data_IF_591163679513
#
_entry.id   IF_591163679513
#
_cell.length_a   1.000
_cell.length_b   1.000
_cell.length_c   1.000
_cell.angle_alpha   90.00
_cell.angle_beta   90.00
_cell.angle_gamma   90.00
#
_symmetry.space_group_name_H-M   'P 1'
#
loop_
_entity.id
_entity.type
_entity.pdbx_description
1 polymer ?
#
# COMPACT_ATOMS: atom_id res chain seq x y z
N UNK A 1 49.56 -4.55 14.56
CA UNK A 1 49.94 -4.88 16.27
C UNK A 1 48.86 -5.48 17.15
N UNK A 2 49.15 -6.65 17.27
CA UNK A 2 48.26 -8.08 17.89
C UNK A 2 49.26 -7.65 19.46
N UNK A 3 48.62 -8.15 20.69
CA UNK A 3 48.58 -9.22 21.48
C UNK A 3 47.06 -10.30 21.48
N UNK A 4 46.55 -11.19 21.51
CA UNK A 4 47.06 -12.74 21.71
C UNK A 4 47.29 -12.48 23.29
N UNK A 5 46.92 -13.40 24.21
CA UNK A 5 46.91 -13.81 25.12
C UNK A 5 46.30 -15.40 25.08
N UNK A 6 46.91 -16.66 25.10
CA UNK A 6 46.86 -18.25 25.20
C UNK A 6 45.99 -18.16 26.51
N UNK A 7 45.16 -19.43 26.63
CA UNK A 7 45.29 -20.62 27.49
C UNK A 7 44.54 -21.80 26.73
N UNK A 8 45.16 -22.95 26.96
CA UNK A 8 45.04 -24.35 26.54
C UNK A 8 45.20 -24.99 27.73
N UNK A 9 43.83 -26.07 27.73
CA UNK A 9 43.89 -27.28 28.40
C UNK A 9 42.95 -27.99 28.36
N UNK A 10 42.57 -29.16 27.87
CA UNK A 10 43.20 -30.58 28.01
C UNK A 10 42.00 -31.31 28.94
N UNK A 11 40.90 -32.01 28.10
CA UNK A 11 41.26 -33.58 27.85
C UNK A 11 40.51 -34.05 29.30
N UNK A 12 39.30 -35.19 28.78
CA UNK A 12 38.66 -36.16 29.98
C UNK A 12 38.25 -36.56 29.45
N UNK A 13 38.33 -37.34 28.37
CA UNK A 13 37.20 -38.64 27.62
C UNK A 13 37.25 -39.92 28.86
N UNK A 14 35.28 -40.30 28.83
CA UNK A 14 35.46 -41.80 29.45
C UNK A 14 34.73 -42.15 28.61
N UNK A 15 34.60 -43.26 28.00
CA UNK A 15 33.89 -44.73 27.32
C UNK A 15 33.35 -45.40 28.22
N UNK A 16 32.11 -46.10 27.68
CA UNK A 16 31.17 -47.44 28.23
C UNK A 16 30.36 -47.19 28.62
N UNK A 17 29.03 -47.35 28.19
CA UNK A 17 28.86 -48.66 26.50
C UNK A 17 27.61 -49.78 27.41
N UNK A 18 26.63 -49.67 27.34
CA UNK A 18 25.41 -50.78 27.34
C UNK A 18 24.89 -51.27 26.01
N UNK A 19 24.40 -51.84 25.20
CA UNK A 19 23.63 -52.80 24.46
C UNK A 19 22.20 -52.61 24.48
N UNK A 20 21.34 -52.10 23.88
CA UNK A 20 20.28 -52.67 24.18
C UNK A 20 19.65 -52.42 22.54
N UNK A 21 18.94 -54.05 22.13
CA UNK A 21 18.89 -54.39 20.59
C UNK A 21 16.97 -54.08 20.77
N UNK A 22 16.88 -54.24 19.05
CA UNK A 22 15.58 -54.75 18.67
C UNK A 22 14.41 -53.40 18.87
N UNK A 23 13.94 -52.88 17.36
CA UNK A 23 12.70 -53.59 16.79
C UNK A 23 12.58 -52.88 15.10
N UNK A 24 12.41 -53.63 14.20
CA UNK A 24 12.05 -52.73 13.00
C UNK A 24 10.44 -52.99 12.36
N UNK A 25 10.08 -52.12 12.32
CA UNK A 25 8.79 -52.01 11.54
C UNK A 25 8.50 -50.84 10.79
N UNK A 26 8.38 -51.23 9.49
CA UNK A 26 7.73 -50.54 8.69
C UNK A 26 7.46 -48.83 8.31
N UNK A 27 8.26 -47.79 7.73
CA UNK A 27 7.79 -46.93 7.95
C UNK A 27 6.81 -46.68 6.25
N UNK A 28 5.65 -46.24 6.42
CA UNK A 28 4.36 -45.95 5.77
C UNK A 28 5.30 -44.32 4.97
N UNK A 29 5.30 -44.70 3.59
CA UNK A 29 5.46 -43.26 3.11
C UNK A 29 4.65 -41.73 3.86
N UNK A 30 5.62 -40.88 3.66
CA UNK A 30 4.33 -39.55 3.32
C UNK A 30 5.56 -38.77 3.40
N UNK A 31 6.60 -38.37 2.13
CA UNK A 31 7.27 -37.34 1.66
C UNK A 31 6.57 -35.83 1.71
N UNK A 32 6.15 -35.29 3.06
CA UNK A 32 5.33 -33.76 3.20
C UNK A 32 6.29 -33.05 2.62
N UNK A 33 5.51 -32.59 1.36
CA UNK A 33 6.48 -31.44 0.70
C UNK A 33 5.61 -30.22 1.31
N UNK A 34 5.94 -29.24 1.45
CA UNK A 34 5.48 -27.94 1.80
C UNK A 34 4.88 -27.38 0.60
N UNK A 35 4.03 -27.21 0.29
CA UNK A 35 3.69 -26.33 -1.28
C UNK A 35 2.69 -26.56 -1.83
N UNK A 36 1.68 -28.16 -1.51
CA UNK A 36 0.08 -28.29 -3.06
C UNK A 36 -0.72 -27.26 -1.59
N UNK A 37 -1.19 -26.03 -2.56
CA UNK A 37 -2.50 -25.48 -1.90
C UNK A 37 -3.68 -26.48 -2.10
N UNK A 38 -4.12 -27.00 -0.55
CA UNK A 38 -5.06 -27.64 -0.76
C UNK A 38 -5.80 -27.26 -1.36
N UNK A 39 -7.34 -27.77 -2.00
CA UNK A 39 -8.30 -26.83 -2.28
C UNK A 39 -9.15 -26.50 -0.54
N UNK A 40 -9.96 -25.40 -1.11
CA UNK A 40 -10.67 -24.76 0.00
C UNK A 40 -11.50 -25.93 0.25
N UNK A 41 -12.01 -26.11 1.63
CA UNK A 41 -12.88 -27.02 1.93
C UNK A 41 -14.53 -26.54 1.79
N UNK A 42 -15.48 -27.19 1.78
CA UNK A 42 -16.86 -26.86 1.20
C UNK A 42 -17.35 -25.39 2.11
N UNK A 43 -17.09 -25.55 3.24
CA UNK A 43 -17.31 -24.88 4.10
C UNK A 43 -16.47 -23.60 4.11
N UNK A 44 -14.99 -23.61 3.55
CA UNK A 44 -14.45 -22.87 3.32
C UNK A 44 -14.59 -21.66 2.16
N UNK A 45 -15.19 -22.45 1.39
CA UNK A 45 -15.84 -21.85 0.10
C UNK A 45 -16.85 -21.51 0.33
N UNK A 46 -17.97 -21.63 1.16
CA UNK A 46 -19.48 -21.28 1.32
C UNK A 46 -19.02 -19.95 1.76
N UNK A 47 -17.90 -19.75 2.63
CA UNK A 47 -17.58 -18.27 3.91
C UNK A 47 -17.18 -17.51 2.46
N UNK A 48 -16.57 -17.96 1.81
CA UNK A 48 -15.42 -17.12 0.75
C UNK A 48 -16.11 -16.33 0.19
N UNK A 49 -17.30 -17.34 -0.74
CA UNK A 49 -18.64 -16.85 -1.39
C UNK A 49 -19.79 -15.67 -0.99
N UNK A 50 -19.74 -15.97 0.59
CA UNK A 50 -20.65 -15.28 1.94
C UNK A 50 -19.68 -13.74 1.64
N UNK A 51 -19.01 -13.71 2.49
CA UNK A 51 -17.92 -12.41 2.33
C UNK A 51 -18.32 -11.33 1.03
N UNK A 52 -17.65 -12.60 0.18
CA UNK A 52 -17.91 -11.53 -1.52
C UNK A 52 -18.99 -11.05 -1.48
N UNK A 53 -19.99 -11.41 -1.35
CA UNK A 53 -21.28 -10.28 -2.07
C UNK A 53 -21.49 -9.85 -0.92
N UNK A 54 -21.23 -10.04 0.62
CA UNK A 54 -21.34 -8.98 1.71
C UNK A 54 -20.55 -7.51 1.36
N UNK A 55 -19.85 -7.69 0.85
CA UNK A 55 -18.59 -6.71 0.23
C UNK A 55 -19.52 -6.05 -1.11
N UNK A 56 -19.50 -6.67 -1.93
CA UNK A 56 -20.64 -6.18 -3.13
C UNK A 56 -21.36 -5.64 -2.80
N UNK A 57 -22.49 -5.88 -1.84
CA UNK A 57 -23.65 -5.04 -1.18
C UNK A 57 -23.03 -4.07 -0.69
N UNK A 58 -21.89 -3.82 -0.07
CA UNK A 58 -21.30 -2.37 0.35
C UNK A 58 -20.74 -1.53 -0.64
N UNK A 59 -20.46 -1.87 -1.92
CA UNK A 59 -19.47 -1.08 -2.87
C UNK A 59 -21.09 -0.67 -3.57
N UNK A 60 -22.10 -1.39 -3.60
CA UNK A 60 -23.30 -1.02 -4.09
C UNK A 60 -23.74 0.28 -3.57
N UNK A 61 -24.16 -0.08 -1.91
CA UNK A 61 -24.47 1.29 -0.86
C UNK A 61 -23.55 2.13 -1.14
N UNK A 62 -22.16 2.20 -1.36
CA UNK A 62 -21.16 3.33 -1.74
C UNK A 62 -21.20 4.34 -2.90
N UNK A 63 -21.91 3.65 -4.04
CA UNK A 63 -22.16 3.44 -5.39
C UNK A 63 -23.55 4.62 -5.35
N UNK A 64 -24.84 3.82 -4.55
CA UNK A 64 -25.91 4.84 -4.11
C UNK A 64 -25.78 6.02 -3.06
N UNK A 65 -24.16 6.21 -2.90
CA UNK A 65 -24.13 7.56 -1.71
C UNK A 65 -24.44 7.21 -0.03
N UNK A 66 -24.94 5.97 -0.23
CA UNK A 66 -25.96 5.45 1.24
C UNK A 66 -24.39 5.43 2.05
N UNK A 67 -23.64 6.43 2.35
CA UNK A 67 -22.72 6.19 3.02
C UNK A 67 -22.99 5.50 4.54
N UNK A 68 -23.80 6.00 5.01
CA UNK A 68 -23.51 5.18 6.92
C UNK A 68 -23.93 3.56 6.35
N UNK A 69 -24.70 3.13 5.62
CA UNK A 69 -25.59 1.94 5.66
C UNK A 69 -24.31 0.77 5.01
N UNK A 70 -23.19 1.62 4.10
CA UNK A 70 -21.95 1.13 4.07
C UNK A 70 -20.93 0.88 4.54
N UNK A 71 -20.97 1.90 5.88
CA UNK A 71 -20.23 1.54 6.61
C UNK A 71 -20.03 0.72 7.85
N UNK A 72 -21.37 0.81 7.93
CA UNK A 72 -21.60 -0.76 9.03
C UNK A 72 -21.46 -1.79 7.84
N UNK A 73 -21.60 -2.03 6.97
CA UNK A 73 -21.24 -3.27 6.04
C UNK A 73 -19.63 -3.79 6.05
N UNK A 74 -19.28 -2.66 6.04
CA UNK A 74 -17.69 -2.85 5.89
C UNK A 74 -17.07 -2.95 7.73
N UNK A 75 -17.44 -2.04 8.93
CA UNK A 75 -17.59 -2.83 10.04
C UNK A 75 -17.70 -4.25 10.33
N UNK A 76 -18.83 -4.82 10.01
CA UNK A 76 -19.05 -6.32 10.16
C UNK A 76 -18.47 -6.95 9.60
N UNK A 77 -17.85 -6.67 8.22
CA UNK A 77 -16.69 -7.39 7.47
C UNK A 77 -15.20 -7.58 8.28
N UNK A 78 -15.14 -6.48 8.26
CA UNK A 78 -13.57 -6.30 9.46
C UNK A 78 -13.73 -6.71 10.61
N UNK A 79 -14.67 -6.50 11.22
CA UNK A 79 -14.85 -7.65 12.35
C UNK A 79 -14.73 -9.09 12.71
N UNK A 80 -15.27 -9.53 11.50
CA UNK A 80 -15.27 -10.90 11.76
C UNK A 80 -13.98 -11.17 10.45
N UNK A 81 -13.16 -10.35 9.99
CA UNK A 81 -12.16 -10.44 8.99
C UNK A 81 -11.42 -9.36 9.08
N UNK A 82 -10.54 -9.42 9.82
CA UNK A 82 -9.97 -7.76 10.22
C UNK A 82 -8.30 -7.91 9.39
N UNK A 83 -7.82 -8.58 9.05
CA UNK A 83 -7.27 -8.89 7.76
C UNK A 83 -7.25 -8.63 6.43
N UNK A 84 -8.96 -8.37 5.99
CA UNK A 84 -9.28 -7.79 4.31
C UNK A 84 -8.51 -5.83 4.53
N UNK A 85 -7.50 -6.33 3.50
CA UNK A 85 -6.90 -4.90 3.39
C UNK A 85 -8.22 -3.54 2.74
N UNK A 86 -8.64 -4.60 1.91
CA UNK A 86 -9.72 -4.09 0.69
C UNK A 86 -11.13 -3.64 1.93
N UNK A 87 -11.02 -3.93 2.89
CA UNK A 87 -12.22 -3.08 3.64
C UNK A 87 -12.35 -1.99 4.20
N UNK A 88 -10.80 -2.09 4.91
CA UNK A 88 -10.48 -1.06 5.61
C UNK A 88 -10.48 0.39 4.93
N UNK A 89 -9.65 -0.21 3.30
CA UNK A 89 -9.79 1.10 2.47
C UNK A 89 -10.63 1.73 2.11
N UNK A 90 -11.85 0.83 1.83
CA UNK A 90 -13.01 1.45 1.60
C UNK A 90 -13.96 2.14 2.53
N UNK A 91 -13.51 1.31 3.96
CA UNK A 91 -13.62 2.51 5.08
C UNK A 91 -13.37 3.92 5.08
N UNK A 92 -12.38 3.72 4.99
CA UNK A 92 -11.00 5.03 4.55
C UNK A 92 -11.62 5.95 3.63
N UNK A 93 -11.87 5.05 2.44
CA UNK A 93 -12.65 5.83 1.19
C UNK A 93 -14.17 6.54 1.49
N UNK A 94 -14.71 6.00 2.39
CA UNK A 94 -16.12 6.27 3.08
C UNK A 94 -16.20 7.87 3.69
N UNK A 95 -15.18 7.46 4.75
CA UNK A 95 -15.00 8.48 5.82
C UNK A 95 -14.35 9.77 5.21
N UNK A 96 -13.42 9.75 3.89
CA UNK A 96 -13.27 10.43 2.71
C UNK A 96 -14.37 11.32 2.65
N UNK A 97 -15.33 10.73 2.27
CA UNK A 97 -16.83 11.59 1.57
C UNK A 97 -17.33 12.01 2.45
N UNK A 98 -17.46 11.36 3.93
CA UNK A 98 -18.17 12.22 4.90
C UNK A 98 -16.80 13.44 5.62
N UNK A 99 -15.62 13.71 5.49
CA UNK A 99 -14.77 14.60 5.86
C UNK A 99 -14.63 13.76 6.92
N UNK A 100 -14.24 12.90 7.22
CA UNK A 100 -13.92 12.62 8.73
C UNK A 100 -12.49 12.21 8.60
N UNK A 101 -11.99 12.98 8.30
CA UNK A 101 -10.57 12.83 7.84
C UNK A 101 -9.22 12.37 9.02
N UNK A 102 -9.64 12.15 10.34
CA UNK A 102 -8.85 11.00 11.51
C UNK A 102 -9.22 9.69 10.98
N UNK A 103 -10.78 9.38 10.96
CA UNK A 103 -11.34 8.25 11.19
C UNK A 103 -10.60 7.67 9.65
N UNK A 104 -10.56 8.54 8.48
CA UNK A 104 -10.02 8.02 7.08
C UNK A 104 -8.60 7.62 7.13
N UNK A 105 -7.47 8.40 7.99
CA UNK A 105 -6.27 8.12 8.43
C UNK A 105 -6.29 6.99 8.80
N UNK A 106 -6.78 6.62 9.80
CA UNK A 106 -6.67 5.51 10.48
C UNK A 106 -6.69 4.25 9.42
N UNK A 107 -8.47 4.11 9.34
CA UNK A 107 -8.41 3.25 8.21
C UNK A 107 -7.61 2.87 7.18
N UNK A 108 -6.83 3.76 6.54
CA UNK A 108 -6.12 3.45 5.58
C UNK A 108 -4.39 3.28 5.79
N UNK A 109 -4.23 3.26 6.71
CA UNK A 109 -3.14 2.97 7.77
C UNK A 109 -2.95 1.66 8.06
N UNK A 110 -4.57 1.00 8.45
CA UNK A 110 -4.98 -0.18 8.76
C UNK A 110 -4.92 -1.08 6.97
N UNK A 111 -5.13 -0.74 6.34
CA UNK A 111 -4.94 -0.70 4.86
C UNK A 111 -3.84 -1.29 4.19
N UNK A 112 -3.18 -0.16 4.15
CA UNK A 112 -1.75 -0.28 4.22
C UNK A 112 -0.82 -1.12 4.99
N UNK A 113 -1.19 -1.61 6.11
CA UNK A 113 -0.25 -2.28 6.98
C UNK A 113 -0.78 -3.82 6.66
N UNK A 114 -1.89 -4.07 6.02
CA UNK A 114 -2.09 -5.47 5.74
C UNK A 114 -1.64 -5.51 4.29
N UNK A 115 -1.69 -4.65 3.70
CA UNK A 115 -0.96 -4.62 2.08
C UNK A 115 -0.14 -3.49 1.62
N UNK A 116 0.63 -3.17 2.07
CA UNK A 116 2.08 -1.98 1.78
C UNK A 116 1.87 -2.05 0.13
N UNK A 117 1.39 -2.97 -0.91
CA UNK A 117 1.60 -2.80 -2.11
C UNK A 117 0.23 -2.12 -2.82
N UNK A 118 -0.82 -1.49 -2.07
CA UNK A 118 -2.07 -1.06 -2.70
C UNK A 118 -1.75 0.18 -2.75
N UNK A 119 -1.66 0.58 -4.00
CA UNK A 119 -1.48 1.94 -4.46
C UNK A 119 -3.13 2.56 -4.28
N UNK A 120 -4.26 2.26 -4.72
CA UNK A 120 -5.01 3.00 -4.07
C UNK A 120 -5.13 3.56 -2.74
N UNK A 121 -4.90 3.14 -1.94
CA UNK A 121 -4.72 3.18 -0.09
C UNK A 121 -4.14 4.15 0.01
N UNK A 122 -2.33 4.05 -0.44
CA UNK A 122 -1.97 5.31 -0.32
C UNK A 122 -2.07 6.62 -0.75
N UNK A 123 -2.96 6.39 -1.62
CA UNK A 123 -3.48 7.81 -2.40
C UNK A 123 -4.55 8.62 -1.75
N UNK A 124 -5.18 7.38 -1.38
CA UNK A 124 -6.39 7.92 -0.53
C UNK A 124 -6.15 8.59 0.86
N UNK A 125 -4.58 7.79 1.23
CA UNK A 125 -4.17 8.59 2.63
C UNK A 125 -3.47 9.62 2.03
N UNK A 126 -2.74 10.25 1.16
CA UNK A 126 -2.39 11.20 0.57
C UNK A 126 -2.85 12.39 0.27
N UNK A 127 -4.65 12.01 0.09
CA UNK A 127 -5.79 12.82 0.04
C UNK A 127 -6.23 13.17 1.77
N UNK A 128 -6.27 12.60 2.40
CA UNK A 128 -6.70 12.72 3.78
C UNK A 128 -5.29 13.72 4.80
N UNK A 129 -3.93 13.51 4.21
CA UNK A 129 -3.26 13.92 4.31
C UNK A 129 -3.06 15.57 4.53
N UNK A 130 -3.41 15.79 2.88
CA UNK A 130 -3.80 16.99 2.14
C UNK A 130 -4.30 17.91 2.62
N UNK A 131 -5.73 17.47 3.05
CA UNK A 131 -6.97 17.96 4.26
C UNK A 131 -6.79 18.44 5.44
N UNK A 132 -5.99 17.22 5.69
CA UNK A 132 -5.26 18.13 7.75
C UNK A 132 -3.89 18.94 7.67
N UNK A 133 -3.72 19.78 6.29
CA UNK A 133 -2.35 20.15 6.40
C UNK A 133 -1.31 19.91 6.08
N UNK A 134 -0.98 18.22 6.19
CA UNK A 134 0.36 17.29 6.41
C UNK A 134 1.02 17.59 4.85
N UNK A 135 0.91 18.30 4.39
CA UNK A 135 1.32 18.38 3.16
C UNK A 135 2.89 17.70 3.11
N UNK A 136 3.86 17.01 3.62
CA UNK A 136 5.02 16.10 3.38
C UNK A 136 4.87 14.92 3.86
N UNK A 137 3.83 14.70 4.61
CA UNK A 137 3.04 13.08 4.60
C UNK A 137 2.23 12.81 3.46
N UNK A 138 1.05 13.94 2.61
CA UNK A 138 0.63 13.71 1.58
C UNK A 138 1.58 13.42 0.13
N UNK A 139 2.87 14.30 0.36
CA UNK A 139 3.97 14.02 -0.74
C UNK A 139 3.82 12.87 -1.02
N UNK A 140 4.64 12.00 0.37
CA UNK A 140 5.18 10.70 0.99
C UNK A 140 4.06 10.01 0.19
N UNK A 141 2.69 10.06 0.63
CA UNK A 141 1.97 9.07 0.20
C UNK A 141 1.73 9.10 -1.08
N UNK A 142 1.32 10.07 -1.50
CA UNK A 142 0.85 9.86 -3.51
C UNK A 142 2.33 9.26 -3.90
N UNK A 143 3.73 9.52 -3.27
CA UNK A 143 5.11 8.66 -3.58
C UNK A 143 5.05 7.34 -3.82
N UNK A 144 4.34 7.05 -2.81
CA UNK A 144 4.32 5.47 -2.81
C UNK A 144 3.41 4.91 -2.93
N UNK A 145 2.63 5.58 -3.57
CA UNK A 145 1.36 5.50 -4.36
C UNK A 145 1.93 4.86 -6.05
N UNK A 146 2.81 5.76 -6.40
CA UNK A 146 3.39 6.09 -7.61
C UNK A 146 4.54 5.01 -7.64
N UNK A 147 5.11 4.66 -6.53
CA UNK A 147 6.29 3.36 -6.51
C UNK A 147 5.38 2.21 -6.40
N UNK A 148 4.25 1.76 -6.17
CA UNK A 148 3.49 0.84 -6.57
C UNK A 148 3.10 0.60 -7.76
N UNK A 149 2.50 2.10 -8.13
CA UNK A 149 1.96 1.19 -9.25
C UNK A 149 2.26 2.66 -10.47
N UNK A 150 3.41 3.19 -11.15
CA UNK A 150 3.42 4.15 -11.84
C UNK A 150 2.55 4.38 -12.91
N UNK A 151 1.44 3.54 -13.17
CA UNK A 151 0.39 3.77 -14.30
C UNK A 151 -0.45 4.11 -13.40
N UNK A 152 -0.97 4.40 -12.03
CA UNK A 152 -2.12 5.40 -11.55
C UNK A 152 -2.21 6.48 -11.48
N UNK A 153 -3.17 6.70 -12.47
CA UNK A 153 -2.87 8.34 -13.45
C UNK A 153 -3.10 9.22 -12.10
N UNK A 154 -4.42 8.84 -11.33
CA UNK A 154 -4.92 9.41 -10.48
C UNK A 154 -4.15 10.20 -9.19
N UNK A 155 -2.97 9.42 -8.93
CA UNK A 155 -1.76 9.79 -8.21
C UNK A 155 -1.14 11.12 -8.64
N UNK A 156 -0.73 10.77 -9.60
CA UNK A 156 -0.01 11.43 -10.41
C UNK A 156 -0.83 13.19 -10.44
N UNK A 157 -1.84 13.39 -10.49
CA UNK A 157 -2.65 14.19 -10.59
C UNK A 157 -2.75 15.21 -9.12
N UNK A 158 -3.17 14.01 -8.40
CA UNK A 158 -3.29 14.74 -7.07
C UNK A 158 -1.52 15.14 -6.18
N UNK A 159 -0.85 14.53 -6.81
CA UNK A 159 0.54 15.01 -6.45
C UNK A 159 0.83 16.40 -7.26
N UNK A 160 0.36 16.49 -8.32
CA UNK A 160 0.58 17.95 -8.89
C UNK A 160 -0.43 19.12 -8.36
N UNK A 161 -1.44 18.65 -7.77
CA UNK A 161 -2.29 19.69 -7.36
C UNK A 161 -1.65 19.86 -5.92
N UNK A 162 -0.85 19.09 -5.06
CA UNK A 162 -0.32 19.25 -4.34
C UNK A 162 0.82 20.37 -4.12
N UNK A 163 1.66 19.96 -5.12
CA UNK A 163 2.99 20.66 -5.50
C UNK A 163 2.43 22.44 -5.98
N UNK A 164 1.67 22.48 -7.05
CA UNK A 164 1.00 23.20 -7.27
C UNK A 164 0.10 24.42 -6.71
N UNK A 165 -0.95 23.82 -6.07
CA UNK A 165 -1.86 25.18 -5.05
C UNK A 165 -1.34 24.67 -3.50
N UNK A 166 -0.99 23.90 -2.94
CA UNK A 166 -0.86 23.48 -1.50
C UNK A 166 1.10 23.90 -1.10
N UNK A 167 1.88 23.57 -1.76
CA UNK A 167 2.77 23.46 -1.69
C UNK A 167 3.45 25.23 -2.15
N UNK A 168 2.88 25.43 -3.46
CA UNK A 168 3.18 26.57 -4.02
C UNK A 168 4.77 26.21 -5.09
N UNK A 169 4.77 25.30 -5.70
CA UNK A 169 6.11 25.01 -6.34
C UNK A 169 5.56 24.25 -7.82
N UNK A 170 5.09 24.96 -8.63
CA UNK A 170 4.41 24.75 -9.87
C UNK A 170 5.70 23.55 -10.68
N UNK A 171 6.71 24.39 -10.61
CA UNK A 171 8.29 23.71 -11.53
C UNK A 171 8.01 22.08 -10.58
N UNK A 172 7.47 21.42 -9.95
CA UNK A 172 7.38 20.33 -9.61
C UNK A 172 5.60 19.75 -10.23
N UNK A 173 4.73 20.72 -9.74
CA UNK A 173 3.49 20.39 -10.45
C UNK A 173 3.57 19.69 -12.18
N UNK A 174 4.48 20.96 -12.76
CA UNK A 174 4.11 20.83 -14.24
C UNK A 174 4.59 19.02 -14.92
N UNK A 175 5.58 18.33 -14.49
CA UNK A 175 5.86 16.96 -14.65
C UNK A 175 5.00 15.92 -14.15
N UNK A 176 3.98 16.10 -13.35
CA UNK A 176 3.26 15.41 -12.97
C UNK A 176 1.49 15.47 -13.55
N UNK A 177 1.56 16.63 -14.17
CA UNK A 177 0.10 16.44 -14.98
C UNK A 177 0.32 16.15 -16.30
N UNK A 178 1.78 16.79 -16.77
CA UNK A 178 2.14 16.01 -18.04
C UNK A 178 2.05 14.08 -17.82
N UNK A 179 2.10 13.77 -16.81
CA UNK A 179 2.75 12.46 -16.99
C UNK A 179 0.89 11.65 -16.86
N UNK A 180 0.12 12.70 -15.90
CA UNK A 180 -1.13 11.98 -15.84
C UNK A 180 -1.82 11.92 -17.52
N UNK A 181 -1.67 13.18 -17.93
CA UNK A 181 -2.18 13.26 -19.54
C UNK A 181 -1.86 12.19 -20.08
N UNK A 182 -1.16 11.53 -20.02
CA UNK A 182 -0.19 10.87 -20.86
C UNK A 182 -0.61 9.73 -20.63
N UNK A 183 -0.70 9.39 -19.29
CA UNK A 183 -1.55 7.74 -18.81
C UNK A 183 -2.96 8.25 -19.69
N UNK A 184 -3.89 9.24 -19.17
CA UNK A 184 -5.38 9.54 -19.89
C UNK A 184 -5.69 10.02 -21.37
N UNK A 185 -4.41 9.19 -21.97
CA UNK A 185 -4.33 9.84 -23.41
C UNK A 185 -4.71 11.33 -23.91
N UNK A 186 -4.64 12.55 -22.70
CA UNK A 186 -4.81 13.72 -23.11
C UNK A 186 -5.65 14.21 -23.28
N UNK A 187 -7.15 13.18 -22.72
CA UNK A 187 -8.54 13.66 -22.66
C UNK A 187 -9.28 14.45 -21.58
N UNK A 188 -8.31 15.05 -20.57
CA UNK A 188 -8.55 15.70 -19.88
C UNK A 188 -7.98 17.24 -20.19
N UNK A 189 -9.75 17.79 -20.67
CA UNK A 189 -9.38 19.08 -21.13
C UNK A 189 -9.04 20.34 -20.05
N UNK A 190 -9.47 20.20 -18.70
CA UNK A 190 -9.06 20.87 -17.03
C UNK A 190 -7.41 20.92 -17.13
N UNK A 191 -6.93 19.90 -17.09
CA UNK A 191 -5.75 19.28 -16.52
C UNK A 191 -4.80 20.49 -18.01
N UNK A 192 -5.06 20.07 -19.16
CA UNK A 192 -4.52 20.40 -20.32
C UNK A 192 -4.07 21.84 -20.10
N UNK A 193 -5.21 22.64 -19.84
CA UNK A 193 -5.33 24.08 -19.47
C UNK A 193 -4.72 24.63 -18.14
N UNK A 194 -3.97 23.68 -17.23
CA UNK A 194 -3.41 23.98 -16.30
C UNK A 194 -2.03 23.53 -16.81
N UNK A 195 -1.36 22.69 -17.61
CA UNK A 195 -0.21 22.68 -18.31
C UNK A 195 -0.03 23.57 -18.81
N UNK A 196 -0.83 24.41 -19.44
CA UNK A 196 -0.29 25.38 -20.34
C UNK A 196 -0.20 26.39 -19.77
N UNK A 197 -0.80 26.93 -18.53
CA UNK A 197 -0.55 28.22 -17.66
C UNK A 197 0.70 28.02 -17.23
N UNK A 198 0.75 26.62 -16.32
CA UNK A 198 1.86 27.04 -15.82
C UNK A 198 3.60 26.73 -17.07
N UNK A 199 3.24 26.58 -17.59
CA UNK A 199 4.00 26.91 -18.89
C UNK A 199 4.67 28.14 -19.51
N UNK A 200 3.85 28.63 -18.98
CA UNK A 200 3.40 30.03 -18.94
C UNK A 200 4.26 30.65 -17.83
N UNK A 201 3.95 30.49 -16.96
CA UNK A 201 4.29 30.91 -15.33
C UNK A 201 5.54 30.89 -15.16
N UNK A 202 6.15 29.43 -15.63
CA UNK A 202 7.69 28.76 -16.01
C UNK A 202 8.79 29.56 -16.00
N UNK A 203 9.86 30.17 -16.47
CA UNK A 203 10.52 30.39 -17.17
C UNK A 203 11.09 29.23 -17.55
N UNK A 204 11.89 29.28 -19.10
CA UNK A 204 12.39 28.11 -20.02
C UNK A 204 13.70 27.28 -19.46
N UNK A 205 14.48 28.32 -18.13
CA UNK A 205 15.67 27.62 -17.18
C UNK A 205 15.29 26.73 -16.50
N UNK A 206 14.22 27.35 -15.61
CA UNK A 206 13.64 26.53 -14.69
C UNK A 206 13.08 25.28 -14.96
N UNK A 207 12.75 24.80 -15.84
CA UNK A 207 12.35 23.47 -16.39
C UNK A 207 13.04 22.54 -16.89
N UNK A 208 14.05 23.28 -17.11
CA UNK A 208 15.63 21.85 -17.03
C UNK A 208 16.26 21.04 -15.59
N UNK A 209 15.88 22.16 -14.63
CA UNK A 209 17.02 22.22 -13.67
C UNK A 209 16.10 20.68 -12.12
N UNK A 210 14.73 20.70 -12.21
CA UNK A 210 14.21 19.90 -11.84
C UNK A 210 14.92 18.39 -11.84
N UNK A 211 15.16 18.18 -12.95
CA UNK A 211 15.34 16.51 -13.55
C UNK A 211 16.40 16.12 -13.19
N UNK A 212 17.53 16.84 -12.90
CA UNK A 212 18.82 16.65 -11.83
C UNK A 212 19.48 16.66 -10.73
N UNK A 213 18.11 17.65 -10.10
CA UNK A 213 18.55 17.46 -8.54
C UNK A 213 18.06 16.57 -7.90
N UNK A 214 17.35 15.25 -8.45
CA UNK A 214 16.84 14.48 -7.56
C UNK A 214 17.87 13.18 -7.82
N UNK A 215 19.15 13.08 -8.90
CA UNK A 215 20.22 12.35 -8.84
C UNK A 215 21.48 12.98 -7.49
N UNK A 216 21.16 13.46 -6.83
CA UNK A 216 22.49 14.01 -6.05
C UNK A 216 22.17 14.01 -4.67
N UNK A 217 20.89 13.34 -4.09
CA UNK A 217 21.14 12.84 -2.91
C UNK A 217 20.28 11.81 -2.75
N UNK A 218 20.68 10.74 -3.49
CA UNK A 218 20.76 9.33 -3.11
C UNK A 218 21.85 8.62 -2.17
#
# INVERSE_FOLDING_TARGET
MYPVFTKINKIGLNKTGFLALLLVLLLPACSNMPGANKPLSKQEQASKNRIQREFQQALILMQKNELPAAAEKFHDIIERYPQMAGAWANLGRIHIKSREWEKAREALQQAITLNPKQAPAYNYLGVVERNLGQFKASEYAYKQALENDPGYAIAWLNLGILYDIYMDKPALALPQYEQYQKLTKNTDKKVYKWIVELKRRIPKQSRLINIQGDRLNG
#
